data_IF_875961863156
#
_entry.id   IF_875961863156
#
_cell.length_a   1.000
_cell.length_b   1.000
_cell.length_c   1.000
_cell.angle_alpha   90.00
_cell.angle_beta   90.00
_cell.angle_gamma   90.00
#
_symmetry.space_group_name_H-M   'P 1'
#
loop_
_entity.id
_entity.type
_entity.pdbx_description
1 polymer ?
#
# COMPACT_ATOMS: atom_id res chain seq x y z
N UNK A 1 -19.70 21.15 -22.23
CA UNK A 1 -19.33 20.44 -20.95
C UNK A 1 -18.20 20.83 -20.24
N UNK A 2 -18.21 21.31 -19.16
CA UNK A 2 -17.16 22.36 -18.21
C UNK A 2 -15.91 21.58 -17.91
N UNK A 3 -16.32 20.28 -17.39
CA UNK A 3 -15.36 19.57 -16.98
C UNK A 3 -15.05 18.19 -18.33
N UNK A 4 -13.76 18.48 -18.40
CA UNK A 4 -13.03 17.24 -19.53
C UNK A 4 -12.28 15.91 -18.70
N UNK A 5 -12.44 14.24 -18.96
CA UNK A 5 -11.42 13.69 -18.14
C UNK A 5 -10.74 13.00 -19.25
N UNK A 6 -9.41 13.54 -18.92
CA UNK A 6 -7.80 12.40 -20.32
C UNK A 6 -7.22 11.75 -19.56
N UNK A 7 -6.45 10.76 -19.52
CA UNK A 7 -5.99 10.06 -18.95
C UNK A 7 -5.96 9.85 -17.61
N UNK A 8 -7.33 9.94 -16.99
CA UNK A 8 -7.90 10.08 -15.32
C UNK A 8 -7.45 10.59 -14.73
N UNK A 9 -7.02 12.47 -16.03
CA UNK A 9 -7.07 13.37 -15.12
C UNK A 9 -8.63 14.52 -15.43
N UNK A 10 -8.84 15.48 -14.40
CA UNK A 10 -9.56 16.11 -14.44
C UNK A 10 -9.09 17.96 -15.41
N UNK A 11 -9.51 17.74 -16.42
CA UNK A 11 -9.32 19.27 -16.58
C UNK A 11 -10.57 19.92 -16.86
N UNK A 12 -10.31 21.04 -16.69
CA UNK A 12 -11.06 22.73 -16.78
C UNK A 12 -11.06 23.04 -18.14
N UNK A 13 -12.39 23.86 -19.04
CA UNK A 13 -12.10 24.53 -19.77
C UNK A 13 -11.53 25.97 -19.25
N UNK A 14 -10.45 26.64 -20.53
CA UNK A 14 -9.57 27.65 -19.80
C UNK A 14 -10.81 29.13 -20.11
N UNK A 15 -11.37 28.96 -21.45
CA UNK A 15 -12.24 30.06 -21.39
C UNK A 15 -13.45 29.84 -20.22
N UNK A 16 -13.91 28.55 -19.56
CA UNK A 16 -14.69 28.71 -18.18
C UNK A 16 -14.12 29.45 -17.18
N UNK A 17 -12.68 29.00 -16.48
CA UNK A 17 -12.06 29.73 -15.83
C UNK A 17 -12.01 31.11 -15.92
N UNK A 18 -11.61 32.06 -17.08
CA UNK A 18 -11.51 32.88 -17.55
C UNK A 18 -13.11 34.08 -17.22
N UNK A 19 -13.88 33.85 -18.12
CA UNK A 19 -15.42 34.06 -17.64
C UNK A 19 -15.84 33.53 -16.42
N UNK A 20 -15.78 32.81 -15.43
CA UNK A 20 -16.23 32.61 -14.18
C UNK A 20 -15.36 31.98 -12.99
N UNK A 21 -14.61 32.76 -12.68
CA UNK A 21 -13.42 32.87 -11.99
C UNK A 21 -13.80 32.32 -10.66
N UNK A 22 -14.59 32.71 -9.81
CA UNK A 22 -15.09 32.33 -8.47
C UNK A 22 -15.39 30.76 -8.35
N UNK A 23 -16.46 30.28 -9.69
CA UNK A 23 -16.76 29.09 -10.11
C UNK A 23 -15.80 28.20 -10.24
N UNK A 24 -14.91 28.60 -10.93
CA UNK A 24 -14.02 27.67 -10.99
C UNK A 24 -13.12 27.16 -9.99
N UNK A 25 -12.90 28.36 -9.06
CA UNK A 25 -12.23 28.26 -7.50
C UNK A 25 -13.29 27.12 -6.68
N UNK A 26 -14.48 27.25 -7.04
CA UNK A 26 -15.35 26.04 -6.28
C UNK A 26 -15.13 24.80 -6.59
N UNK A 27 -15.05 24.74 -8.15
CA UNK A 27 -14.94 23.09 -8.57
C UNK A 27 -13.57 22.64 -8.58
N UNK A 28 -12.52 23.37 -8.45
CA UNK A 28 -11.38 23.21 -8.01
C UNK A 28 -11.13 22.48 -6.14
N UNK A 29 -11.63 23.24 -5.47
CA UNK A 29 -11.65 22.90 -3.99
C UNK A 29 -12.26 21.71 -4.01
N UNK A 30 -13.46 21.51 -4.36
CA UNK A 30 -14.24 20.17 -4.59
C UNK A 30 -14.00 18.97 -4.87
N UNK A 31 -13.00 19.57 -6.16
CA UNK A 31 -12.09 18.12 -6.68
C UNK A 31 -11.47 17.66 -5.91
N UNK A 32 -10.24 18.89 -5.29
CA UNK A 32 -9.56 18.69 -3.99
C UNK A 32 -9.97 17.67 -2.94
N UNK A 33 -11.31 18.47 -2.40
CA UNK A 33 -11.86 17.89 -1.50
C UNK A 33 -11.87 16.14 -1.37
N UNK A 34 -13.02 16.02 -2.76
CA UNK A 34 -12.81 14.58 -3.07
C UNK A 34 -11.54 13.76 -4.13
N UNK A 35 -10.45 14.29 -4.48
CA UNK A 35 -9.09 13.77 -4.28
C UNK A 35 -8.38 13.20 -2.60
N UNK A 36 -8.84 14.49 -1.63
CA UNK A 36 -8.47 13.94 -0.33
C UNK A 36 -9.18 13.12 0.29
N UNK A 37 -10.39 13.09 0.02
CA UNK A 37 -11.84 12.28 0.66
C UNK A 37 -11.48 10.59 0.17
N UNK A 38 -10.55 10.54 -1.30
CA UNK A 38 -10.47 9.02 -1.75
C UNK A 38 -8.96 8.73 -1.41
N UNK A 39 -8.24 9.49 -1.20
CA UNK A 39 -7.31 9.48 -0.98
C UNK A 39 -6.62 9.10 0.83
N UNK A 40 -7.59 9.67 1.69
CA UNK A 40 -7.89 9.69 3.26
C UNK A 40 -8.87 9.18 3.44
N UNK A 41 -8.81 7.40 3.97
CA UNK A 41 -8.98 6.76 5.11
C UNK A 41 -8.00 5.95 5.44
N UNK A 42 -6.75 6.12 5.99
CA UNK A 42 -6.09 5.58 6.78
C UNK A 42 -6.83 5.38 7.92
N UNK A 43 -6.52 4.64 8.47
CA UNK A 43 -7.28 3.65 9.55
C UNK A 43 -6.60 4.46 10.92
N UNK A 44 -6.65 6.25 11.66
CA UNK A 44 -6.04 6.27 12.02
C UNK A 44 -6.51 5.48 13.50
N UNK A 45 -5.22 5.24 14.23
CA UNK A 45 -5.15 4.32 15.31
C UNK A 45 -4.95 5.02 15.89
N UNK A 46 -5.93 5.08 17.49
CA UNK A 46 -5.69 6.60 18.31
C UNK A 46 -4.20 6.78 19.60
N UNK A 47 -3.83 7.71 19.04
CA UNK A 47 -2.62 7.98 19.48
C UNK A 47 -1.74 7.57 20.97
N UNK A 48 -3.17 7.25 21.82
CA UNK A 48 -2.58 7.32 22.92
C UNK A 48 -2.84 5.92 23.23
N UNK A 49 -2.69 4.61 22.70
CA UNK A 49 -2.85 2.89 22.94
C UNK A 49 -1.45 2.63 21.61
N UNK A 50 -0.76 1.79 22.46
CA UNK A 50 -0.13 1.07 21.69
C UNK A 50 -0.29 0.23 20.62
N UNK A 51 0.05 0.50 19.75
CA UNK A 51 0.21 -0.44 18.27
C UNK A 51 0.18 -1.33 18.49
N UNK A 52 -1.33 -2.54 18.58
CA UNK A 52 -1.28 -3.95 18.28
C UNK A 52 -1.36 -4.75 16.98
N UNK A 53 -0.38 -5.24 16.91
CA UNK A 53 -0.61 -6.37 15.79
C UNK A 53 -1.61 -7.27 15.36
N UNK A 54 -3.18 -6.95 14.91
CA UNK A 54 -3.89 -7.71 14.92
C UNK A 54 -4.20 -9.19 14.10
N UNK A 55 -4.67 -9.97 13.47
CA UNK A 55 -4.86 -10.75 12.46
C UNK A 55 -4.76 -10.30 10.90
N UNK A 56 -5.71 -9.06 11.22
CA UNK A 56 -5.70 -8.56 9.77
C UNK A 56 -4.94 -7.94 9.56
N UNK A 57 -3.93 -6.83 10.41
CA UNK A 57 -2.71 -6.03 10.23
C UNK A 57 -1.52 -7.04 9.89
N UNK A 58 -1.52 -8.21 10.34
CA UNK A 58 -0.56 -9.10 10.21
C UNK A 58 -0.86 -9.57 8.35
N UNK A 59 -1.92 -9.50 8.30
CA UNK A 59 -2.63 -10.28 6.83
C UNK A 59 -2.21 -9.23 5.86
N UNK A 60 -2.48 -7.73 6.20
CA UNK A 60 -1.68 -6.59 5.14
C UNK A 60 -0.38 -6.84 5.34
N UNK A 61 0.17 -6.56 6.35
CA UNK A 61 1.64 -6.78 6.41
C UNK A 61 2.11 -7.44 5.37
N UNK A 62 1.66 -9.03 5.29
CA UNK A 62 2.47 -9.63 4.37
C UNK A 62 1.99 -9.75 3.25
N UNK A 63 0.52 -8.63 2.74
CA UNK A 63 0.68 -8.60 1.39
C UNK A 63 1.43 -7.59 1.38
N UNK A 64 1.63 -6.60 1.98
CA UNK A 64 2.77 -5.95 1.95
C UNK A 64 4.11 -5.98 1.14
N UNK A 65 4.43 -7.20 2.08
CA UNK A 65 5.76 -7.48 1.79
C UNK A 65 6.12 -8.66 0.42
N UNK A 66 5.08 -9.10 0.20
CA UNK A 66 4.75 -10.04 -1.30
C UNK A 66 4.89 -9.26 -2.28
N UNK A 67 3.89 -7.83 -2.31
CA UNK A 67 3.92 -7.38 -3.85
C UNK A 67 5.12 -6.55 -3.87
N UNK A 68 5.81 -5.58 -2.93
CA UNK A 68 7.12 -5.25 -2.71
C UNK A 68 8.35 -6.22 -2.82
N UNK A 69 8.31 -7.62 -2.69
CA UNK A 69 9.19 -8.89 -2.25
C UNK A 69 10.11 -8.25 -0.91
N UNK A 70 9.93 -9.29 -0.87
CA UNK A 70 10.57 -9.86 0.79
C UNK A 70 12.04 -9.41 1.20
N UNK A 71 12.30 -9.81 -0.26
CA UNK A 71 14.12 -9.56 -0.28
C UNK A 71 14.71 -7.95 0.20
N UNK A 72 13.56 -7.41 -1.09
CA UNK A 72 13.60 -5.68 -1.43
C UNK A 72 13.12 -4.88 -0.08
N UNK A 73 12.11 -5.36 0.52
CA UNK A 73 11.53 -4.43 1.30
C UNK A 73 11.63 -3.57 2.77
N UNK A 74 11.93 -2.53 2.70
CA UNK A 74 12.65 -1.96 4.17
C UNK A 74 11.32 -1.35 4.96
N UNK A 75 12.06 -1.45 6.11
CA UNK A 75 10.81 -0.60 7.30
C UNK A 75 9.67 0.97 6.77
N UNK A 76 11.05 1.47 6.33
CA UNK A 76 10.51 2.57 5.50
C UNK A 76 9.56 2.51 4.79
N UNK A 77 9.56 1.80 3.72
CA UNK A 77 8.26 1.80 2.45
C UNK A 77 7.42 0.96 3.23
N UNK A 78 7.46 0.22 4.39
CA UNK A 78 6.32 -0.22 5.23
C UNK A 78 5.41 0.67 5.71
N UNK A 79 6.17 1.89 6.43
CA UNK A 79 5.32 3.08 6.82
C UNK A 79 4.54 3.59 6.27
N UNK A 80 5.25 3.86 4.64
CA UNK A 80 4.47 4.64 3.73
C UNK A 80 3.44 3.97 3.14
N UNK A 81 3.26 2.47 2.95
CA UNK A 81 2.04 1.87 2.29
C UNK A 81 1.06 1.00 3.45
N UNK A 82 1.50 0.77 4.47
CA UNK A 82 0.28 0.47 5.46
C UNK A 82 -0.46 1.58 5.46
N UNK A 83 -1.88 1.16 5.74
CA UNK A 83 -3.28 1.98 5.52
C UNK A 83 -2.99 2.15 6.96
N UNK A 84 -2.22 2.29 7.75
CA UNK A 84 -2.12 2.12 9.53
C UNK A 84 -0.98 2.85 9.90
N UNK A 85 -0.82 3.90 11.30
CA UNK A 85 0.32 4.53 11.81
C UNK A 85 1.24 3.54 12.33
N UNK A 86 2.36 3.21 11.85
CA UNK A 86 2.98 2.16 12.74
C UNK A 86 4.43 3.05 12.97
N UNK A 87 5.48 2.82 13.70
CA UNK A 87 6.86 3.15 14.46
C UNK A 87 7.91 2.73 13.11
N UNK A 88 9.19 2.90 12.64
CA UNK A 88 10.33 2.65 11.86
C UNK A 88 10.61 1.32 12.68
N UNK A 89 10.83 1.30 13.79
CA UNK A 89 11.21 0.13 14.94
C UNK A 89 10.26 -0.97 14.84
N UNK A 90 8.79 -0.39 14.78
CA UNK A 90 7.51 -1.61 15.29
C UNK A 90 7.94 -2.25 13.31
N UNK A 91 7.97 -1.48 12.03
CA UNK A 91 7.88 -2.18 11.32
C UNK A 91 8.79 -2.84 10.89
N UNK A 92 10.03 -2.25 11.54
CA UNK A 92 11.41 -3.16 11.33
C UNK A 92 11.24 -4.31 12.16
N UNK A 93 10.96 -4.64 13.27
CA UNK A 93 10.93 -6.04 13.94
C UNK A 93 9.64 -6.67 13.67
N UNK A 94 8.81 -6.27 12.97
CA UNK A 94 8.17 -7.08 12.01
C UNK A 94 8.60 -7.74 11.53
N UNK A 95 8.88 -7.20 10.29
CA UNK A 95 9.70 -7.51 8.75
C UNK A 95 11.12 -8.69 9.55
N UNK A 96 11.55 -8.28 10.35
CA UNK A 96 12.45 -9.66 10.78
C UNK A 96 11.89 -10.82 11.15
N UNK A 97 10.90 -10.71 12.22
CA UNK A 97 10.01 -11.97 12.76
C UNK A 97 9.32 -12.68 11.46
N UNK A 98 9.25 -11.31 10.21
CA UNK A 98 8.16 -12.32 9.20
C UNK A 98 9.14 -13.11 8.21
N UNK A 99 10.61 -12.25 8.06
CA UNK A 99 11.85 -13.03 7.59
C UNK A 99 11.94 -14.57 8.05
N UNK A 100 12.59 -14.21 8.96
CA UNK A 100 12.35 -15.74 9.93
C UNK A 100 11.40 -16.74 9.88
N UNK A 101 9.92 -16.29 9.80
CA UNK A 101 8.92 -16.83 9.14
C UNK A 101 8.72 -17.88 7.99
N UNK A 102 9.18 -17.00 6.83
CA UNK A 102 9.16 -17.39 5.54
C UNK A 102 10.79 -18.37 5.19
N UNK A 103 11.49 -18.15 6.03
CA UNK A 103 12.64 -18.89 6.38
C UNK A 103 12.23 -19.94 6.55
N UNK A 104 11.19 -20.57 8.19
CA UNK A 104 10.93 -21.84 8.27
C UNK A 104 10.54 -22.48 7.57
N UNK A 105 9.72 -21.68 6.96
CA UNK A 105 8.73 -22.41 5.73
C UNK A 105 8.83 -22.89 4.25
N UNK A 106 10.48 -22.54 4.16
CA UNK A 106 10.91 -22.56 3.11
C UNK A 106 12.39 -23.72 2.81
N UNK A 107 12.84 -23.81 4.59
CA UNK A 107 13.53 -24.54 4.96
C UNK A 107 15.11 -23.69 4.73
N UNK A 108 15.10 -22.27 4.39
CA UNK A 108 16.37 -21.59 4.50
C UNK A 108 17.27 -20.74 5.79
N UNK A 109 18.10 -21.29 5.40
CA UNK A 109 19.36 -21.14 6.53
C UNK A 109 19.96 -20.15 6.83
N UNK A 110 20.12 -19.15 5.46
CA UNK A 110 20.58 -17.85 5.90
C UNK A 110 19.39 -16.63 5.13
N UNK A 111 19.77 -15.50 6.15
CA UNK A 111 18.77 -14.23 4.87
C UNK A 111 19.26 -13.99 3.24
N UNK A 112 20.49 -14.59 3.02
CA UNK A 112 20.97 -14.30 1.96
C UNK A 112 20.74 -14.79 0.26
N UNK A 113 20.20 -16.49 1.03
CA UNK A 113 19.23 -17.30 0.18
C UNK A 113 17.76 -16.71 0.04
N UNK A 114 17.55 -15.69 0.89
CA UNK A 114 15.79 -15.41 0.43
C UNK A 114 16.35 -14.27 -0.49
N UNK A 115 14.80 -14.89 -1.45
CA UNK A 115 14.53 -14.22 -2.96
C UNK A 115 12.82 -13.24 -2.41
N UNK A 116 12.74 -13.37 -3.55
CA UNK A 116 11.46 -12.10 -3.43
C UNK A 116 10.37 -13.20 -3.82
N UNK A 117 10.09 -14.32 -4.65
CA UNK A 117 9.42 -15.36 -4.45
C UNK A 117 8.78 -15.71 -3.51
N UNK A 118 9.91 -15.98 -2.06
CA UNK A 118 9.44 -16.27 -1.28
C UNK A 118 8.22 -15.66 -0.47
N UNK A 119 7.35 -15.98 -0.20
CA UNK A 119 5.72 -15.58 0.19
C UNK A 119 5.51 -16.30 1.25
N UNK A 120 4.25 -15.95 2.60
CA UNK A 120 4.13 -16.48 3.14
C UNK A 120 2.88 -17.75 3.09
N UNK A 121 3.28 -18.67 3.05
CA UNK A 121 2.52 -19.94 2.93
C UNK A 121 1.43 -20.40 3.21
N UNK A 122 0.67 -19.72 4.21
CA UNK A 122 -0.28 -19.63 4.64
C UNK A 122 -1.40 -18.66 4.32
N UNK A 123 -1.40 -18.15 3.20
CA UNK A 123 -1.59 -16.77 2.70
C UNK A 123 -1.69 -17.85 1.50
N UNK A 124 -3.16 -18.13 0.63
CA UNK A 124 -2.83 -18.87 -0.23
C UNK A 124 -3.43 -18.05 -1.26
N UNK A 125 -3.53 -16.56 -1.09
CA UNK A 125 -3.81 -15.51 -1.86
C UNK A 125 -2.57 -14.94 -2.68
N UNK A 126 -1.13 -15.18 -1.71
CA UNK A 126 -0.24 -14.59 -2.16
C UNK A 126 0.49 -15.38 -3.64
N UNK A 127 0.05 -16.58 -3.84
CA UNK A 127 0.68 -17.99 -4.36
C UNK A 127 1.19 -17.63 -6.31
N UNK A 128 0.14 -16.55 -6.37
CA UNK A 128 0.03 -15.92 -7.67
C UNK A 128 1.58 -14.70 -7.89
N UNK A 129 1.40 -14.33 -6.52
CA UNK A 129 2.19 -13.58 -7.00
C UNK A 129 3.67 -14.03 -6.33
N UNK A 130 4.16 -14.84 -5.99
CA UNK A 130 5.44 -15.67 -5.58
C UNK A 130 5.68 -16.51 -6.82
N UNK A 131 4.63 -16.96 -8.03
CA UNK A 131 4.89 -16.83 -9.26
C UNK A 131 5.09 -16.00 -10.58
N UNK A 132 4.31 -14.98 -10.23
CA UNK A 132 4.87 -13.90 -11.25
C UNK A 132 6.80 -13.18 -11.13
N UNK A 133 6.74 -13.52 -9.41
CA UNK A 133 8.45 -12.93 -9.03
C UNK A 133 9.05 -14.31 -10.15
N UNK A 134 8.93 -15.58 -9.82
CA UNK A 134 9.69 -16.75 -10.22
C UNK A 134 9.43 -16.42 -12.33
N UNK A 135 8.78 -15.94 -12.53
CA UNK A 135 8.59 -15.50 -13.71
C UNK A 135 9.13 -14.21 -14.22
N UNK A 136 9.94 -13.30 -13.44
CA UNK A 136 11.06 -11.96 -13.29
C UNK A 136 10.22 -10.95 -13.40
N UNK A 137 8.87 -11.31 -12.45
CA UNK A 137 8.32 -9.72 -12.28
C UNK A 137 9.37 -9.33 -11.25
N UNK A 138 9.25 -7.79 -11.45
CA UNK A 138 10.38 -6.58 -10.29
C UNK A 138 9.55 -6.56 -9.04
N UNK A 139 8.07 -7.22 -8.59
CA UNK A 139 7.16 -6.36 -7.96
C UNK A 139 6.55 -5.03 -8.48
N UNK A 140 5.61 -4.33 -7.13
CA UNK A 140 5.07 -3.85 -7.47
C UNK A 140 5.95 -2.32 -7.14
N UNK A 141 5.14 -0.99 -7.73
CA UNK A 141 5.36 0.71 -7.51
C UNK A 141 4.83 1.06 -5.54
N UNK A 142 5.72 1.95 -5.07
CA UNK A 142 4.92 1.99 -3.30
C UNK A 142 3.40 2.59 -3.02
N UNK A 143 3.26 3.29 -4.29
CA UNK A 143 2.12 3.91 -4.85
C UNK A 143 0.69 2.81 -5.26
N UNK A 144 1.12 1.99 -5.75
CA UNK A 144 0.29 0.82 -6.36
C UNK A 144 0.07 -0.18 -5.22
N UNK A 145 1.18 -0.59 -4.64
CA UNK A 145 1.12 -1.12 -3.02
C UNK A 145 -0.28 -0.61 -2.24
N UNK A 146 0.10 0.87 -1.88
CA UNK A 146 -0.71 1.93 -1.18
C UNK A 146 -2.01 1.56 -1.32
N UNK A 147 -2.65 1.55 -2.76
CA UNK A 147 -3.67 1.28 -3.44
C UNK A 147 -4.47 0.11 -3.16
N UNK A 148 -3.48 -0.98 -3.16
CA UNK A 148 -4.16 -2.60 -3.40
C UNK A 148 -4.13 -2.49 -1.81
N UNK A 149 -3.36 -2.19 -0.64
CA UNK A 149 -3.58 -2.24 0.69
C UNK A 149 -4.79 -1.29 1.22
N UNK A 150 -4.86 -0.86 0.47
CA UNK A 150 -6.54 0.33 0.93
C UNK A 150 -7.63 -0.41 0.61
N UNK A 151 -7.60 -1.27 -0.34
CA UNK A 151 -8.58 -1.86 -1.43
C UNK A 151 -8.86 -3.36 -0.29
N UNK A 152 -7.74 -3.58 0.25
CA UNK A 152 -8.02 -5.55 1.36
C UNK A 152 -8.44 -4.65 2.47
N UNK A 153 -7.72 -3.72 2.90
CA UNK A 153 -8.35 -3.02 4.23
C UNK A 153 -9.65 -2.60 4.40
N UNK A 154 -10.58 -2.82 3.41
CA UNK A 154 -11.84 -2.14 3.47
C UNK A 154 -12.67 -3.36 3.02
N UNK A 155 -11.69 -4.73 2.88
CA UNK A 155 -12.55 -5.64 3.10
C UNK A 155 -12.94 -6.65 4.33
N UNK A 156 -11.89 -5.68 5.81
CA UNK A 156 -12.04 -6.21 7.28
C UNK A 156 -12.79 -5.24 8.09
N UNK A 157 -13.38 -4.31 7.65
CA UNK A 157 -14.14 -3.29 8.17
C UNK A 157 -15.52 -3.64 7.73
#
# INVERSE_FOLDING_TARGET
KIIHIIDDKQYIDVNFVINNPEQALVIMKEANLKYQQQNQKLIVIPTNSEFKWTLEFKKLFSIACAYIGIKRVQPKMLQTVLPFTITKESAGSRLQKHRIKIMKQYNIQSSDQLENWHIDLELDELKDIGEKFKNGWEGMDIDKVQQILKIEAKKIV
#
